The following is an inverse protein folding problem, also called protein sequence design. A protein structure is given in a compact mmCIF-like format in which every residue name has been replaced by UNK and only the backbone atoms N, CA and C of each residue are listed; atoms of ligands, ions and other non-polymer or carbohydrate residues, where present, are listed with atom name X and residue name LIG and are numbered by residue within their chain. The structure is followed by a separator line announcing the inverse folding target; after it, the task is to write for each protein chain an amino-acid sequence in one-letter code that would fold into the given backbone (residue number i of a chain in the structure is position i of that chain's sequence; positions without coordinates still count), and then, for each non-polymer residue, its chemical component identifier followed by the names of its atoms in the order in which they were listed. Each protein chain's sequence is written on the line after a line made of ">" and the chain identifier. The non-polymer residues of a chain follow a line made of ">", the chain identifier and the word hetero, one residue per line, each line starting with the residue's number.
data_IF_152325773564
#
_entry.id   IF_152325773564
#
_cell.length_a   1.000
_cell.length_b   1.000
_cell.length_c   1.000
_cell.angle_alpha   90.00
_cell.angle_beta   90.00
_cell.angle_gamma   90.00
#
_symmetry.space_group_name_H-M   'P 1'
#
loop_
_entity.id
_entity.type
_entity.pdbx_description
1 polymer ?
#
# COMPACT_ATOMS: atom_id res chain seq x y z
N UNK A 1 15.08 4.75 -10.33
CA UNK A 1 14.76 4.50 -8.86
C UNK A 1 13.76 5.32 -8.49
N UNK A 2 12.50 6.16 -9.30
CA UNK A 2 11.54 6.55 -8.88
C UNK A 2 10.59 5.62 -9.45
N UNK A 3 10.18 4.83 -9.96
CA UNK A 3 8.82 4.34 -10.02
C UNK A 3 9.12 3.16 -8.89
N UNK A 4 10.15 2.22 -9.01
CA UNK A 4 9.95 1.40 -8.37
C UNK A 4 9.79 1.52 -6.72
N UNK A 5 10.66 2.55 -6.11
CA UNK A 5 10.44 2.88 -5.19
C UNK A 5 8.68 3.60 -4.59
N UNK A 6 8.16 3.34 -5.64
CA UNK A 6 7.12 3.50 -5.40
C UNK A 6 6.20 2.87 -5.12
N UNK A 7 6.50 1.61 -5.78
CA UNK A 7 5.42 0.25 -6.04
C UNK A 7 5.21 -0.52 -4.18
N UNK A 8 6.03 -0.34 -3.23
CA UNK A 8 5.54 -0.36 -1.79
C UNK A 8 4.61 0.32 -0.94
N UNK A 9 4.13 1.45 -1.98
CA UNK A 9 3.54 2.44 -1.50
C UNK A 9 1.96 2.12 -1.38
N UNK A 10 1.43 2.74 -0.19
CA UNK A 10 0.15 2.32 0.06
C UNK A 10 -1.18 2.96 -0.77
N UNK A 11 -1.13 4.19 -1.09
CA UNK A 11 -1.89 5.03 -1.95
C UNK A 11 -0.21 5.85 -3.04
N UNK A 12 -0.87 5.50 -4.94
CA UNK A 12 -0.01 6.36 -5.68
C UNK A 12 -1.26 6.24 -6.53
N UNK A 13 -0.63 7.84 -6.84
CA UNK A 13 -1.57 8.74 -8.04
C UNK A 13 -0.03 9.42 -8.48
N UNK A 14 -0.36 9.59 -9.58
CA UNK A 14 0.22 10.81 -10.45
C UNK A 14 -0.37 11.25 -11.54
N UNK A 15 0.53 12.23 -12.10
CA UNK A 15 0.12 13.14 -13.58
C UNK A 15 -0.39 12.06 -14.57
N UNK A 16 -0.96 12.39 -15.21
CA UNK A 16 -1.20 11.48 -16.64
C UNK A 16 -0.06 11.11 -17.43
N UNK A 17 0.30 12.50 -17.64
CA UNK A 17 1.65 12.83 -18.75
C UNK A 17 2.88 11.98 -18.25
N UNK A 18 3.37 11.79 -16.49
CA UNK A 18 4.56 11.29 -16.18
C UNK A 18 4.75 9.72 -17.27
N UNK A 19 6.22 10.25 -17.31
CA UNK A 19 6.81 8.90 -17.81
C UNK A 19 7.54 8.03 -17.09
N UNK A 20 7.26 6.17 -17.46
CA UNK A 20 7.55 5.44 -16.49
C UNK A 20 8.06 4.79 -17.34
N UNK A 21 9.55 3.71 -16.77
CA UNK A 21 10.01 2.84 -17.59
C UNK A 21 10.95 2.13 -16.31
N UNK A 22 11.00 0.61 -16.61
CA UNK A 22 11.14 -0.13 -15.82
C UNK A 22 12.71 -0.70 -16.92
N UNK A 23 13.78 0.20 -17.41
CA UNK A 23 14.38 -0.12 -18.46
C UNK A 23 15.46 -0.84 -17.80
N UNK A 24 15.68 -2.48 -16.87
CA UNK A 24 16.65 -3.20 -16.49
C UNK A 24 16.85 -3.86 -17.57
N UNK A 25 15.81 -4.46 -18.58
CA UNK A 25 16.54 -5.59 -19.48
C UNK A 25 17.18 -4.93 -20.41
N UNK A 26 17.25 -3.64 -20.84
CA UNK A 26 17.33 -2.51 -21.97
C UNK A 26 18.67 -2.26 -21.47
N UNK A 27 19.61 -2.83 -20.10
CA UNK A 27 20.53 -2.52 -19.31
C UNK A 27 21.26 -3.68 -18.90
N UNK A 28 20.47 -4.33 -19.72
CA UNK A 28 21.53 -6.00 -19.12
C UNK A 28 21.23 -6.08 -17.78
N UNK A 29 20.62 -5.57 -16.48
CA UNK A 29 20.45 -5.66 -15.55
C UNK A 29 18.73 -6.50 -14.86
N UNK A 30 18.89 -6.71 -13.67
CA UNK A 30 18.02 -7.48 -13.31
C UNK A 30 17.15 -6.58 -12.73
N UNK A 31 15.58 -6.36 -12.26
CA UNK A 31 14.96 -5.86 -11.54
C UNK A 31 15.37 -5.88 -10.15
N UNK A 32 15.20 -4.65 -9.19
CA UNK A 32 15.55 -3.72 -7.93
C UNK A 32 14.16 -3.63 -7.54
N UNK A 33 15.16 -3.38 -6.33
CA UNK A 33 13.89 -2.12 -5.05
C UNK A 33 12.52 -3.49 -5.14
N UNK A 34 12.17 -4.90 -5.30
CA UNK A 34 11.23 -5.72 -4.54
C UNK A 34 10.45 -5.51 -5.86
N UNK A 35 10.50 -4.86 -6.88
CA UNK A 35 9.62 -4.64 -8.12
C UNK A 35 9.35 -5.58 -8.98
N UNK A 36 9.81 -6.95 -8.63
CA UNK A 36 9.72 -8.65 -9.14
C UNK A 36 8.54 -8.94 -8.05
N UNK A 37 8.50 -8.26 -6.93
CA UNK A 37 7.32 -8.64 -5.78
C UNK A 37 5.94 -7.62 -6.10
N UNK A 38 6.13 -6.35 -6.12
CA UNK A 38 4.69 -5.64 -6.31
C UNK A 38 4.52 -5.36 -7.80
N UNK A 39 5.16 -5.55 -8.83
CA UNK A 39 4.81 -5.24 -10.10
C UNK A 39 3.94 -5.98 -10.28
N UNK A 40 3.55 -7.21 -10.66
CA UNK A 40 2.86 -8.49 -10.63
C UNK A 40 1.83 -8.23 -9.98
N UNK A 41 1.55 -8.06 -8.77
CA UNK A 41 0.73 -8.09 -7.81
C UNK A 41 -0.44 -6.88 -7.98
N UNK A 42 0.01 -5.56 -8.30
CA UNK A 42 -0.21 -4.58 -8.82
C UNK A 42 -0.81 -4.19 -9.98
N UNK A 43 -0.38 -5.05 -11.44
CA UNK A 43 -1.01 -4.65 -12.52
C UNK A 43 -1.38 -6.17 -13.36
N UNK A 44 -0.98 -7.32 -12.39
CA UNK A 44 -0.78 -8.49 -13.17
C UNK A 44 0.29 -9.07 -14.13
N UNK A 45 0.22 -10.00 -13.71
CA UNK A 45 1.96 -10.97 -14.70
C UNK A 45 1.94 -10.39 -15.76
N UNK A 46 0.96 -10.28 -16.65
CA UNK A 46 0.97 -10.35 -18.33
C UNK A 46 1.32 -9.11 -18.56
N UNK A 47 0.54 -7.64 -18.22
CA UNK A 47 1.10 -6.36 -18.10
C UNK A 47 2.73 -6.00 -17.05
N UNK A 48 3.10 -7.26 -16.55
CA UNK A 48 4.02 -7.04 -15.41
C UNK A 48 5.08 -7.23 -16.87
N UNK A 49 5.26 -8.75 -17.21
CA UNK A 49 5.96 -8.63 -18.07
C UNK A 49 6.25 -8.32 -19.30
N UNK A 50 4.91 -7.82 -19.84
CA UNK A 50 5.75 -6.70 -21.17
C UNK A 50 6.52 -5.42 -20.70
N UNK A 51 6.09 -4.86 -19.48
CA UNK A 51 6.90 -3.55 -19.31
C UNK A 51 8.56 -4.48 -18.74
N UNK A 52 8.34 -5.31 -18.06
CA UNK A 52 9.68 -5.93 -17.57
C UNK A 52 10.93 -6.17 -18.88
N UNK A 53 9.98 -6.60 -19.48
CA UNK A 53 11.02 -7.80 -20.91
C UNK A 53 10.99 -6.27 -21.76
N UNK A 54 10.44 -5.72 -22.37
CA UNK A 54 10.55 -4.44 -23.05
C UNK A 54 11.33 -3.54 -22.83
N UNK A 55 11.32 -3.29 -21.31
CA UNK A 55 12.06 -2.22 -20.82
C UNK A 55 11.95 -0.40 -21.82
N UNK A 56 10.38 -1.02 -22.08
CA UNK A 56 9.84 0.58 -23.03
C UNK A 56 9.39 1.96 -21.32
N UNK A 57 9.34 2.80 -22.40
CA UNK A 57 8.90 3.81 -21.85
C UNK A 57 7.38 4.29 -22.15
N UNK A 58 6.61 4.54 -20.90
CA UNK A 58 5.20 4.80 -21.11
C UNK A 58 4.72 6.09 -20.16
N UNK A 59 3.56 6.20 -20.35
CA UNK A 59 2.88 7.36 -20.06
C UNK A 59 2.38 6.79 -19.18
N UNK A 60 1.73 7.55 -18.00
CA UNK A 60 1.35 7.08 -16.62
C UNK A 60 -0.27 6.68 -17.31
N UNK A 61 -1.06 7.47 -17.99
CA UNK A 61 -2.49 6.99 -18.52
C UNK A 61 -2.45 5.52 -19.94
N UNK A 62 -0.89 5.37 -19.84
CA UNK A 62 -1.02 3.78 -20.43
C UNK A 62 -1.89 2.60 -19.79
N UNK A 63 -2.74 2.19 -20.68
CA UNK A 63 -3.83 1.43 -20.34
C UNK A 63 -2.54 -0.09 -19.35
N UNK A 64 -1.12 -0.28 -20.14
CA UNK A 64 -0.05 -1.42 -19.46
C UNK A 64 0.20 -1.17 -18.21
N UNK A 65 0.41 0.69 -17.61
CA UNK A 65 0.63 1.28 -16.49
C UNK A 65 -0.30 1.98 -15.61
N UNK A 66 -1.73 2.14 -16.31
CA UNK A 66 -2.44 3.28 -15.38
C UNK A 66 -3.45 2.54 -14.03
N UNK A 67 -2.94 1.00 -14.22
CA UNK A 67 -3.64 0.07 -12.70
C UNK A 67 -2.58 0.49 -11.44
N UNK A 68 -1.00 0.78 -11.85
CA UNK A 68 -0.43 1.24 -10.81
C UNK A 68 -0.77 2.27 -10.25
N UNK A 69 -1.69 3.29 -9.73
CA UNK A 69 -2.17 4.55 -9.73
C UNK A 69 -3.62 4.39 -9.60
N UNK A 70 -3.77 4.85 -8.00
CA UNK A 70 -5.21 4.89 -7.76
C UNK A 70 -6.09 5.95 -8.30
N UNK A 71 -5.23 7.40 -8.44
CA UNK A 71 -5.96 8.28 -9.71
C UNK A 71 -4.78 8.91 -9.97
N UNK A 72 -5.38 9.36 -11.81
CA UNK A 72 -4.69 9.88 -12.43
C UNK A 72 -5.16 11.33 -12.85
N UNK A 73 -4.00 12.44 -12.45
CA UNK A 73 -4.26 14.00 -12.37
C UNK A 73 -4.20 14.59 -13.39
N UNK A 74 -4.58 15.62 -14.26
CA UNK A 74 -4.52 16.61 -15.34
C UNK A 74 -2.68 17.00 -15.23
N UNK A 75 -2.64 17.53 -14.42
CA UNK A 75 -1.12 18.18 -13.50
C UNK A 75 -0.43 17.57 -12.58
N UNK A 76 0.55 17.84 -12.68
CA UNK A 76 1.83 17.71 -11.79
C UNK A 76 1.35 18.59 -10.02
N UNK A 77 0.96 19.67 -10.60
CA UNK A 77 0.57 20.34 -9.33
C UNK A 77 -1.06 19.93 -8.51
N UNK A 78 -1.58 19.56 -9.71
CA UNK A 78 -3.01 19.02 -9.05
C UNK A 78 -2.84 17.10 -8.28
N UNK A 79 -1.91 16.78 -8.95
CA UNK A 79 -1.51 15.57 -8.06
C UNK A 79 -0.96 15.67 -7.03
N UNK A 80 0.24 16.69 -6.98
CA UNK A 80 0.93 16.92 -5.24
C UNK A 80 -0.76 17.57 -4.92
N UNK A 81 -1.29 18.35 -5.23
CA UNK A 81 -2.58 18.81 -4.10
C UNK A 81 -3.49 17.19 -3.57
N UNK A 82 -3.99 16.73 -4.84
CA UNK A 82 -4.94 15.96 -4.24
C UNK A 82 -3.77 14.53 -3.42
N UNK A 83 -3.04 14.31 -3.30
CA UNK A 83 -1.57 13.67 -2.96
C UNK A 83 -1.57 14.28 -1.44
N UNK A 84 -2.01 15.58 -1.17
CA UNK A 84 -2.11 15.80 -0.06
C UNK A 84 -3.22 16.11 1.05
N UNK A 85 -4.61 16.44 -0.35
CA UNK A 85 -6.09 16.17 0.37
C UNK A 85 -6.31 15.05 1.04
N UNK A 86 -5.68 13.85 0.55
CA UNK A 86 -6.23 12.66 0.62
C UNK A 86 -5.20 11.91 2.37
N UNK A 87 -4.34 12.70 2.15
CA UNK A 87 -3.67 12.38 3.08
C UNK A 87 -4.03 13.15 4.56
N UNK A 88 -4.18 14.30 4.33
CA UNK A 88 -5.05 15.31 5.55
C UNK A 88 -6.59 14.27 5.91
N UNK A 89 -7.08 13.52 4.84
CA UNK A 89 -7.95 12.97 5.26
C UNK A 89 -7.90 11.85 5.74
N UNK A 90 -6.89 11.00 5.51
CA UNK A 90 -6.83 9.79 6.67
C UNK A 90 -6.34 10.09 7.54
N UNK A 91 -4.90 11.17 7.71
CA UNK A 91 -4.78 11.91 9.45
C UNK A 91 -5.73 12.21 10.21
N UNK A 92 -7.20 13.04 9.68
CA UNK A 92 -7.95 13.26 10.47
C UNK A 92 -9.35 12.79 10.23
N UNK A 93 -9.30 11.76 9.54
CA UNK A 93 -10.55 11.07 9.89
C UNK A 93 -10.71 9.18 9.80
N UNK A 94 -9.18 8.46 10.44
CA UNK A 94 -9.11 7.35 10.55
C UNK A 94 -8.32 7.03 11.54
N UNK A 95 -8.74 5.99 12.06
CA UNK A 95 -7.37 5.33 13.12
C UNK A 95 -6.29 5.15 12.35
N UNK A 96 -5.46 5.42 13.00
CA UNK A 96 -3.94 5.04 12.90
C UNK A 96 -3.75 3.67 13.02
N UNK A 97 -4.02 3.08 14.05
CA UNK A 97 -3.87 1.38 14.06
C UNK A 97 -4.69 0.89 12.99
N UNK A 98 -5.73 0.99 13.08
CA UNK A 98 -6.90 0.41 12.07
C UNK A 98 -6.12 0.52 10.57
N UNK A 99 -5.70 1.73 10.18
CA UNK A 99 -5.53 1.75 8.79
C UNK A 99 -3.61 0.75 8.63
N UNK A 100 -3.09 0.67 9.72
CA UNK A 100 -2.10 0.15 9.80
C UNK A 100 -2.15 -1.36 9.62
N UNK A 101 -3.16 -1.86 10.35
CA UNK A 101 -3.45 -3.16 10.73
C UNK A 101 -4.14 -3.58 8.84
N UNK A 102 -5.05 -3.12 8.74
CA UNK A 102 -5.62 -3.32 6.96
C UNK A 102 -4.61 -3.13 5.87
N UNK A 103 -4.05 -2.33 6.32
CA UNK A 103 -2.95 -2.26 5.02
C UNK A 103 -1.75 -3.66 5.18
N UNK A 104 -1.66 -3.60 6.42
CA UNK A 104 -0.61 -4.95 6.55
C UNK A 104 -1.42 -6.31 6.57
N UNK A 105 -2.71 -6.53 6.55
CA UNK A 105 -3.59 -7.76 5.93
C UNK A 105 -3.80 -7.48 4.60
N UNK A 106 -3.84 -6.70 3.70
CA UNK A 106 -3.78 -6.61 2.74
C UNK A 106 -2.24 -7.85 1.72
N UNK A 107 -1.37 -6.35 2.67
CA UNK A 107 0.05 -6.67 1.81
C UNK A 107 0.62 -8.11 2.20
N UNK A 108 0.58 -8.74 3.53
CA UNK A 108 1.15 -9.61 3.64
C UNK A 108 -0.37 -10.52 4.03
N UNK A 109 -0.79 -11.02 3.36
CA UNK A 109 -2.36 -11.87 3.32
C UNK A 109 -1.59 -13.28 3.22
N UNK A 110 -2.16 -13.95 3.73
CA UNK A 110 -1.86 -15.63 3.88
C UNK A 110 -2.51 -16.00 2.74
N UNK A 111 -1.74 -16.99 1.77
CA UNK A 111 -2.19 -17.82 0.82
C UNK A 111 -3.36 -18.42 0.69
N UNK A 112 -4.14 -18.40 1.22
CA UNK A 112 -5.30 -18.72 1.41
C UNK A 112 -6.16 -18.12 2.11
N UNK A 113 -7.92 -18.07 1.42
CA UNK A 113 -8.87 -17.19 2.01
C UNK A 113 -9.04 -17.70 3.62
N UNK A 114 -9.33 -19.44 4.02
CA UNK A 114 -9.72 -19.25 5.60
C UNK A 114 -8.30 -18.97 6.09
N UNK A 115 -6.89 -18.88 6.16
CA UNK A 115 -5.92 -18.96 6.64
C UNK A 115 -6.42 -17.24 6.99
N UNK A 116 -6.75 -16.13 5.80
CA UNK A 116 -6.60 -14.75 5.67
C UNK A 116 -7.76 -14.64 6.91
N UNK A 117 -9.32 -14.89 6.38
CA UNK A 117 -10.49 -15.28 6.95
C UNK A 117 -10.17 -15.04 8.89
N UNK A 118 -9.46 -16.22 9.27
CA UNK A 118 -8.66 -16.46 10.77
C UNK A 118 -8.19 -15.21 11.46
N UNK A 119 -7.00 -14.93 10.25
CA UNK A 119 -6.40 -13.67 10.82
C UNK A 119 -6.93 -12.54 10.76
N UNK A 120 -7.85 -11.91 10.12
CA UNK A 120 -8.98 -10.94 9.87
C UNK A 120 -9.91 -11.36 11.64
N UNK A 121 -10.19 -12.14 11.57
CA UNK A 121 -11.00 -12.25 12.58
C UNK A 121 -10.31 -12.10 14.12
N UNK A 122 -8.76 -12.46 13.99
CA UNK A 122 -8.23 -12.59 15.15
C UNK A 122 -7.90 -10.67 15.49
N UNK A 123 -7.59 -10.21 14.07
CA UNK A 123 -6.96 -8.67 14.28
C UNK A 123 -8.72 -7.31 14.41
N UNK A 124 -9.62 -7.87 14.15
CA UNK A 124 -10.82 -7.47 13.88
C UNK A 124 -11.26 -7.49 15.83
N UNK A 125 -11.27 -8.95 16.14
CA UNK A 125 -11.57 -8.78 17.85
C UNK A 125 -10.93 -8.19 18.44
N UNK A 126 -9.67 -8.16 18.39
CA UNK A 126 -8.37 -7.03 18.80
C UNK A 126 -8.51 -6.05 18.85
N UNK A 127 -9.34 -5.45 17.84
CA UNK A 127 -9.57 -4.14 17.83
C UNK A 127 -11.07 -3.64 18.67
N UNK A 128 -11.91 -4.50 18.75
CA UNK A 128 -13.30 -4.28 19.25
C UNK A 128 -13.11 -3.93 20.52
N UNK A 129 -13.65 -3.17 21.00
CA UNK A 129 -13.31 -2.20 22.32
C UNK A 129 -12.55 -1.58 22.32
N UNK A 130 -11.35 -1.03 21.83
CA UNK A 130 -10.35 -0.08 21.90
C UNK A 130 -10.92 1.44 22.24
N UNK A 131 -10.22 2.49 22.67
CA UNK A 131 -10.83 3.71 22.42
C UNK A 131 -11.06 3.79 21.32
N UNK A 132 -9.96 4.14 20.22
CA UNK A 132 -10.20 4.06 18.47
C UNK A 132 -11.44 3.38 18.42
N UNK A 133 -11.76 1.80 18.25
CA UNK A 133 -13.23 1.38 17.72
C UNK A 133 -14.90 2.41 18.81
N UNK A 134 -14.71 2.55 19.84
CA UNK A 134 -15.24 3.33 20.87
C UNK A 134 -15.34 4.58 20.02
N UNK A 135 -14.35 5.70 19.70
CA UNK A 135 -14.41 6.49 19.41
C UNK A 135 -14.94 6.58 17.96
N UNK A 136 -14.92 5.75 17.36
CA UNK A 136 -15.17 5.87 15.86
C UNK A 136 -16.71 5.33 15.95
N UNK A 137 -17.28 4.50 16.94
CA UNK A 137 -18.70 4.02 17.08
C UNK A 137 -19.40 5.46 17.32
N UNK A 138 -18.95 5.55 18.64
CA UNK A 138 -19.73 6.98 19.00
C UNK A 138 -19.43 8.18 18.10
N UNK A 139 -18.85 8.59 17.63
CA UNK A 139 -18.94 10.00 16.76
C UNK A 139 -19.84 9.83 15.63
N UNK A 140 -19.69 8.12 15.04
CA UNK A 140 -20.87 8.50 13.70
C UNK A 140 -22.38 7.86 14.33
N UNK A 141 -22.41 7.84 15.67
CA UNK A 141 -24.02 7.91 15.99
C UNK A 141 -24.15 9.16 16.79
N UNK A 142 -22.89 9.81 16.98
CA UNK A 142 -23.41 11.12 16.86
C UNK A 142 -23.06 12.53 16.28
N UNK A 143 -22.86 12.24 14.95
CA UNK A 143 -22.93 12.91 13.88
C UNK A 143 -21.81 13.72 13.93
N UNK A 144 -20.43 13.49 14.68
CA UNK A 144 -19.78 14.50 14.59
C UNK A 144 -18.45 14.15 14.26
N UNK A 145 -16.97 14.78 13.95
CA UNK A 145 -15.73 14.24 13.96
C UNK A 145 -15.50 13.84 14.54
N UNK A 146 -14.80 12.12 14.36
CA UNK A 146 -13.90 11.18 15.18
C UNK A 146 -12.81 12.38 15.80
N UNK A 147 -11.93 11.95 16.80
CA UNK A 147 -11.06 11.99 17.32
C UNK A 147 -9.94 10.94 18.12
N UNK A 148 -9.46 10.08 16.91
CA UNK A 148 -8.58 8.85 17.44
C UNK A 148 -7.59 9.37 17.57
N UNK A 149 -7.21 8.77 18.43
CA UNK A 149 -5.76 8.89 19.18
C UNK A 149 -4.99 7.55 19.74
N UNK A 150 -5.18 6.62 19.24
CA UNK A 150 -4.49 5.11 19.11
C UNK A 150 -3.24 5.14 18.46
N UNK A 151 -2.12 4.73 18.99
CA UNK A 151 -0.90 4.50 18.15
C UNK A 151 -0.78 3.65 18.00
N UNK A 152 0.08 2.89 17.17
CA UNK A 152 0.36 1.32 16.83
C UNK A 152 1.77 0.60 17.41
N UNK A 153 1.72 0.11 18.69
CA UNK A 153 2.74 0.00 19.65
C UNK A 153 3.00 -1.50 19.45
N UNK A 154 3.89 -2.37 19.32
CA UNK A 154 4.35 -3.95 19.38
C UNK A 154 3.74 -4.41 20.19
N UNK A 155 4.16 -4.22 21.28
CA UNK A 155 3.51 -4.98 22.53
C UNK A 155 1.94 -5.06 22.51
N UNK A 156 1.14 -3.99 21.99
CA UNK A 156 -0.18 -4.11 21.82
C UNK A 156 -1.07 -5.21 21.32
N UNK A 157 0.01 -5.77 20.26
CA UNK A 157 -0.46 -6.60 19.15
C UNK A 157 0.46 -7.53 19.03
N UNK A 158 0.26 -8.84 19.98
CA UNK A 158 1.40 -9.98 20.41
C UNK A 158 1.42 -10.95 19.04
N UNK A 159 0.66 -10.25 17.94
CA UNK A 159 0.74 -11.79 16.89
C UNK A 159 1.06 -10.54 15.62
N UNK A 160 1.28 -9.04 15.98
CA UNK A 160 2.09 -8.37 14.66
C UNK A 160 3.59 -8.05 15.33
N UNK A 161 4.30 -8.19 14.04
CA UNK A 161 4.21 -8.86 12.59
C UNK A 161 4.14 -9.89 12.37
N UNK A 162 3.22 -10.60 11.96
CA UNK A 162 2.69 -12.07 11.49
C UNK A 162 3.85 -12.91 10.78
N UNK A 163 3.72 -12.09 9.36
CA UNK A 163 4.91 -11.56 8.51
C UNK A 163 6.42 -12.32 8.75
N UNK A 164 6.83 -11.90 10.53
CA UNK A 164 8.24 -11.97 10.74
C UNK A 164 9.04 -13.08 10.24
N UNK A 165 9.90 -12.40 9.18
CA UNK A 165 10.98 -14.05 8.50
C UNK A 165 11.69 -14.33 9.57
N UNK A 166 11.54 -14.69 10.94
CA UNK A 166 12.82 -15.24 12.13
C UNK A 166 13.54 -16.50 10.83
N UNK A 167 14.84 -15.24 10.69
CA UNK A 167 15.59 -17.11 9.75
C UNK A 167 16.28 -16.62 8.36
N UNK A 168 15.51 -15.14 7.92
CA UNK A 168 16.29 -14.59 6.68
C UNK A 168 17.48 -13.70 7.02
N UNK A 169 19.06 -14.67 7.13
CA UNK A 169 19.85 -13.64 7.30
C UNK A 169 20.43 -12.71 6.58
N UNK A 170 20.64 -11.37 7.54
CA UNK A 170 20.49 -10.28 6.69
C UNK A 170 21.70 -10.53 5.92
N UNK A 171 21.64 -10.20 4.55
CA UNK A 171 23.04 -9.96 3.75
C UNK A 171 23.81 -9.62 4.40
N UNK A 172 25.54 -9.71 3.80
CA UNK A 172 26.39 -9.46 4.97
C UNK A 172 26.83 -8.51 3.68
N UNK A 173 26.71 -6.66 3.75
CA UNK A 173 27.38 -5.80 3.16
C UNK A 173 28.59 -5.64 3.31
#
# INVERSE_FOLDING_TARGET
>A
MGVTLTLPTTIRVAWSGAKLALPFSRRGVALESCSAFYLPRLIGLSKAMHIATTGATYRADDPLVSDLFSKLLPTPEETVKYALEVAQDIAENTSAVSTQINRDLMVYCPPTPEETHLLESKAFLHLVGTEDNTEGVKSFMEKRKAEFKGVMKVEDFPFWPWWDSKGVSKPKL
#
